data_IF_415760058072
#
_entry.id   IF_415760058072
#
_cell.length_a   1.000
_cell.length_b   1.000
_cell.length_c   1.000
_cell.angle_alpha   90.00
_cell.angle_beta   90.00
_cell.angle_gamma   90.00
#
_symmetry.space_group_name_H-M   'P 1'
#
loop_
_entity.id
_entity.type
_entity.pdbx_description
1 polymer ?
#
# COMPACT_ATOMS: atom_id res chain seq x y z
N UNK A 1 17.44 9.50 -8.07
CA UNK A 1 15.78 9.35 -7.81
C UNK A 1 15.69 7.40 -7.64
N UNK A 2 14.53 7.14 -7.20
CA UNK A 2 14.03 5.61 -7.42
C UNK A 2 13.23 5.54 -7.67
N UNK A 3 13.36 4.74 -8.89
CA UNK A 3 11.98 3.75 -9.63
C UNK A 3 11.67 2.45 -9.44
N UNK A 4 10.28 2.36 -8.80
CA UNK A 4 10.10 0.93 -9.09
C UNK A 4 8.40 1.16 -9.49
N UNK A 5 8.13 -0.27 -10.15
CA UNK A 5 7.04 -0.61 -11.05
C UNK A 5 6.26 -1.37 -9.77
N UNK A 6 4.71 -1.50 -9.98
CA UNK A 6 4.12 -1.99 -9.18
C UNK A 6 2.63 -1.88 -9.55
N UNK A 7 2.30 -3.38 -9.74
CA UNK A 7 0.81 -3.56 -10.22
C UNK A 7 0.72 -2.99 -11.70
N UNK A 8 1.86 -2.59 -12.56
CA UNK A 8 1.80 -2.25 -13.94
C UNK A 8 1.69 -1.07 -13.87
N UNK A 9 2.28 -0.07 -12.82
CA UNK A 9 2.39 1.39 -12.59
C UNK A 9 3.75 1.69 -12.16
N UNK A 10 4.48 2.38 -13.15
CA UNK A 10 5.77 2.98 -12.89
C UNK A 10 5.59 3.99 -11.64
N UNK A 11 6.01 4.20 -10.55
CA UNK A 11 6.22 4.74 -9.33
C UNK A 11 8.04 5.86 -9.01
N UNK A 12 7.78 6.89 -9.06
CA UNK A 12 8.85 7.51 -8.69
C UNK A 12 9.29 8.20 -6.92
N UNK A 13 10.02 8.02 -6.54
CA UNK A 13 10.21 8.47 -5.18
C UNK A 13 11.72 9.30 -4.97
N UNK A 14 11.26 10.83 -4.55
CA UNK A 14 12.47 12.03 -5.37
C UNK A 14 12.02 12.52 -4.01
N UNK A 15 13.21 13.47 -3.09
CA UNK A 15 13.41 13.86 -1.84
C UNK A 15 11.97 14.02 -1.30
N UNK A 16 11.79 12.31 -0.97
CA UNK A 16 10.57 11.95 0.17
C UNK A 16 9.30 12.09 -0.44
N UNK A 17 9.04 12.21 -1.62
CA UNK A 17 7.94 12.42 -2.48
C UNK A 17 7.62 11.75 -2.88
N UNK A 18 6.56 11.16 -3.66
CA UNK A 18 5.84 10.24 -4.40
C UNK A 18 5.26 10.79 -5.52
N UNK A 19 5.49 10.34 -6.46
CA UNK A 19 5.04 10.63 -8.08
C UNK A 19 4.82 9.04 -8.60
N UNK A 20 3.86 9.21 -9.73
CA UNK A 20 3.24 8.30 -10.43
C UNK A 20 3.62 8.68 -11.58
N UNK A 21 4.34 7.93 -12.57
CA UNK A 21 4.06 8.09 -14.01
C UNK A 21 2.59 7.58 -14.75
N UNK A 22 2.20 8.60 -15.50
CA UNK A 22 1.11 8.81 -16.18
C UNK A 22 1.71 8.55 -18.01
N UNK A 23 1.55 7.52 -18.20
CA UNK A 23 1.55 7.30 -19.89
C UNK A 23 0.64 8.38 -21.04
N UNK A 24 -0.46 8.67 -20.38
CA UNK A 24 -1.75 9.50 -21.36
C UNK A 24 -0.63 10.99 -21.01
N UNK A 25 -0.18 11.31 -20.10
CA UNK A 25 0.86 12.55 -19.99
C UNK A 25 2.44 12.75 -20.47
N UNK A 26 2.47 11.37 -21.06
CA UNK A 26 4.32 11.41 -20.68
C UNK A 26 4.87 12.03 -19.74
N UNK A 27 4.25 11.82 -18.67
CA UNK A 27 5.24 12.35 -17.50
C UNK A 27 4.69 12.14 -15.86
N UNK A 28 5.74 12.54 -15.08
CA UNK A 28 5.21 12.30 -13.83
C UNK A 28 3.97 12.96 -13.23
N UNK A 29 3.41 12.74 -12.42
CA UNK A 29 2.48 13.48 -11.69
C UNK A 29 2.98 13.12 -9.95
N UNK A 30 3.29 14.06 -8.81
CA UNK A 30 2.92 14.09 -7.84
C UNK A 30 1.67 13.58 -7.22
N UNK A 31 1.91 12.82 -6.25
CA UNK A 31 0.72 12.05 -5.58
C UNK A 31 0.79 11.98 -3.85
N UNK A 32 -0.10 12.41 -3.15
CA UNK A 32 -0.20 12.00 -1.43
C UNK A 32 0.29 10.76 -1.14
N UNK A 33 -0.51 9.94 -1.78
CA UNK A 33 -0.19 8.31 -1.42
C UNK A 33 -0.93 7.00 -2.27
N UNK A 34 -0.76 6.11 -2.02
CA UNK A 34 -1.11 4.90 -2.88
C UNK A 34 -1.68 4.25 -2.02
N UNK A 35 -3.15 3.76 -2.13
CA UNK A 35 -3.96 2.27 -1.42
C UNK A 35 -4.63 2.09 -2.47
N UNK A 36 -5.53 0.88 -1.16
CA UNK A 36 -6.83 0.26 -1.99
C UNK A 36 -7.90 0.86 -1.91
N UNK A 37 -8.62 1.01 -2.94
CA UNK A 37 -9.81 2.09 -3.75
C UNK A 37 -11.13 1.34 -3.09
N UNK A 38 -10.47 -0.13 -3.05
CA UNK A 38 -12.48 -1.41 -3.16
C UNK A 38 -12.09 -2.36 -3.79
N UNK A 39 -11.48 -1.76 -5.23
CA UNK A 39 -11.02 -3.05 -6.34
C UNK A 39 -9.54 -3.11 -6.81
N UNK A 40 -8.70 -2.09 -6.96
CA UNK A 40 -7.21 -1.89 -7.18
C UNK A 40 -6.64 -1.08 -6.10
N UNK A 41 -5.36 -1.36 -6.19
CA UNK A 41 -4.66 0.12 -5.85
C UNK A 41 -4.26 1.23 -6.86
N UNK A 42 -4.73 2.47 -6.36
CA UNK A 42 -4.57 3.34 -6.77
C UNK A 42 -4.00 4.93 -5.94
N UNK A 43 -3.48 5.77 -6.97
CA UNK A 43 -2.94 6.33 -6.00
C UNK A 43 -4.25 7.88 -5.94
N UNK A 44 -3.67 8.37 -4.48
CA UNK A 44 -4.44 10.02 -4.28
C UNK A 44 -4.20 11.21 -4.88
N UNK A 45 -4.39 11.32 -5.71
CA UNK A 45 -3.93 12.97 -6.50
C UNK A 45 -4.75 14.13 -6.14
N UNK A 46 -5.97 13.82 -5.82
CA UNK A 46 -6.90 14.93 -5.63
C UNK A 46 -6.48 16.18 -5.10
N UNK A 47 -5.39 16.47 -4.34
CA UNK A 47 -4.89 17.58 -4.06
C UNK A 47 -4.56 18.18 -4.93
N UNK A 48 -4.27 17.44 -6.38
CA UNK A 48 -3.38 17.97 -7.42
C UNK A 48 -4.34 18.02 -8.49
N UNK A 49 -5.38 17.36 -8.53
CA UNK A 49 -6.68 17.10 -9.44
C UNK A 49 -7.72 18.29 -9.34
N UNK A 50 -8.00 19.07 -8.13
CA UNK A 50 -9.09 19.74 -7.58
C UNK A 50 -9.75 20.20 -8.65
N UNK A 51 -8.98 21.42 -9.45
CA UNK A 51 -9.13 22.53 -10.02
C UNK A 51 -9.17 22.20 -11.71
N UNK A 52 -9.72 21.56 -12.33
CA UNK A 52 -9.79 21.10 -14.00
C UNK A 52 -9.11 22.43 -14.80
N UNK A 53 -9.51 23.56 -14.12
CA UNK A 53 -9.11 25.09 -14.75
C UNK A 53 -7.78 25.48 -14.65
N UNK A 54 -7.22 24.53 -13.60
CA UNK A 54 -5.75 25.40 -13.46
C UNK A 54 -4.95 24.74 -14.36
N UNK A 55 -3.60 26.21 -14.79
CA UNK A 55 -3.06 26.02 -15.97
C UNK A 55 -2.60 24.97 -15.49
N UNK A 56 -2.21 24.45 -14.33
CA UNK A 56 -1.13 23.52 -13.71
C UNK A 56 -1.78 22.72 -13.31
N UNK A 57 -2.95 21.92 -13.66
CA UNK A 57 -3.41 20.94 -13.46
C UNK A 57 -2.96 19.85 -13.78
N UNK A 58 -2.89 19.05 -12.42
CA UNK A 58 -2.33 17.83 -11.71
C UNK A 58 -0.89 17.72 -11.47
N UNK A 59 -0.49 19.51 -10.70
CA UNK A 59 0.69 19.21 -9.95
C UNK A 59 0.19 20.31 -9.20
N UNK A 60 1.05 21.05 -8.31
CA UNK A 60 1.27 21.52 -7.06
C UNK A 60 1.05 23.15 -7.54
N UNK A 61 2.55 23.57 -8.70
CA UNK A 61 2.78 25.03 -9.43
C UNK A 61 3.41 24.33 -10.35
N UNK A 62 3.58 25.73 -11.25
CA UNK A 62 4.47 25.55 -12.75
C UNK A 62 6.26 25.00 -12.63
N UNK A 63 6.44 25.29 -11.25
CA UNK A 63 7.79 24.75 -10.48
C UNK A 63 8.06 23.22 -10.24
N UNK A 64 7.09 22.55 -10.19
CA UNK A 64 6.93 21.42 -10.04
C UNK A 64 6.53 20.43 -11.59
N UNK A 65 5.75 21.05 -12.04
CA UNK A 65 5.93 20.87 -13.63
C UNK A 65 7.20 20.62 -14.37
N UNK A 66 7.78 21.82 -13.78
CA UNK A 66 9.44 21.40 -14.67
C UNK A 66 10.04 20.64 -14.20
N UNK A 67 9.65 20.12 -12.85
CA UNK A 67 10.97 19.18 -12.31
C UNK A 67 10.03 17.77 -12.52
N UNK A 68 8.99 17.75 -13.20
CA UNK A 68 8.32 16.26 -13.40
C UNK A 68 8.54 16.19 -14.94
N UNK A 69 8.64 17.38 -15.78
CA UNK A 69 9.22 17.24 -16.56
C UNK A 69 10.76 16.66 -17.13
N UNK A 70 11.88 17.49 -16.13
CA UNK A 70 13.11 17.39 -15.92
C UNK A 70 13.09 15.70 -15.66
N UNK A 71 12.01 15.38 -14.66
CA UNK A 71 12.33 13.80 -14.13
C UNK A 71 12.35 12.52 -15.29
N UNK A 72 11.46 13.20 -16.29
CA UNK A 72 11.21 11.89 -17.28
C UNK A 72 12.53 11.65 -18.40
N UNK A 73 13.10 12.78 -18.72
CA UNK A 73 13.99 13.64 -19.48
C UNK A 73 15.11 12.25 -18.75
N UNK A 74 15.43 12.94 -17.73
CA UNK A 74 16.67 12.49 -16.81
C UNK A 74 16.74 10.62 -16.64
N UNK A 75 15.09 10.01 -16.60
CA UNK A 75 15.00 8.72 -16.20
C UNK A 75 14.68 7.83 -17.59
N UNK A 76 15.61 6.58 -17.39
CA UNK A 76 15.56 5.69 -18.38
C UNK A 76 14.42 4.64 -17.67
N UNK A 77 12.84 4.83 -18.42
CA UNK A 77 11.46 4.03 -18.09
C UNK A 77 11.85 2.38 -18.39
N UNK A 78 13.27 2.01 -19.39
CA UNK A 78 12.79 0.60 -19.66
C UNK A 78 13.94 -0.64 -18.91
N UNK A 79 14.22 0.23 -17.54
CA UNK A 79 14.65 -1.51 -16.93
C UNK A 79 14.41 -0.84 -15.63
N UNK A 80 13.11 -0.52 -15.16
CA UNK A 80 12.59 -0.49 -13.21
C UNK A 80 12.43 -1.71 -12.98
N UNK A 81 12.64 -1.82 -11.95
CA UNK A 81 12.39 -3.17 -10.91
C UNK A 81 11.16 -3.37 -10.61
N UNK A 82 11.21 -4.07 -10.39
CA UNK A 82 9.42 -4.15 -9.89
C UNK A 82 9.43 -5.33 -8.72
N UNK A 83 8.47 -4.17 -7.83
CA UNK A 83 8.00 -4.84 -6.15
C UNK A 83 6.85 -5.88 -7.02
N UNK A 84 6.63 -6.70 -6.24
CA UNK A 84 5.56 -7.66 -6.35
C UNK A 84 4.88 -7.74 -4.83
N UNK A 85 5.44 -7.49 -3.55
CA UNK A 85 4.94 -7.68 -2.71
C UNK A 85 4.53 -6.37 -2.13
N UNK A 86 3.08 -6.55 -1.77
CA UNK A 86 2.56 -4.93 -1.35
C UNK A 86 3.17 -4.39 -0.27
N UNK A 87 3.65 -5.27 0.63
CA UNK A 87 4.32 -4.57 1.78
C UNK A 87 5.26 -4.06 1.97
N UNK A 88 6.39 -4.65 1.27
CA UNK A 88 7.94 -3.80 1.00
C UNK A 88 7.38 -2.84 -0.10
N UNK A 89 6.39 -3.01 -1.23
CA UNK A 89 5.78 -1.44 -1.97
C UNK A 89 5.56 -0.61 -0.42
N UNK A 90 4.87 -0.68 0.25
CA UNK A 90 4.60 0.47 1.34
C UNK A 90 5.67 0.63 2.24
N UNK A 91 7.04 0.04 2.40
CA UNK A 91 8.50 0.04 3.35
C UNK A 91 8.79 1.03 2.28
N UNK A 92 8.85 1.20 0.74
CA UNK A 92 9.91 1.71 -0.32
C UNK A 92 9.55 2.81 -0.24
N UNK A 93 7.42 2.95 -0.20
CA UNK A 93 7.01 4.49 -0.77
C UNK A 93 7.14 5.11 1.07
N UNK A 94 7.42 4.79 1.84
CA UNK A 94 7.26 5.19 3.01
C UNK A 94 5.92 5.46 3.79
N UNK A 95 5.22 4.87 3.58
CA UNK A 95 3.63 4.60 3.70
C UNK A 95 3.43 3.93 5.25
N UNK A 96 4.53 3.62 5.65
CA UNK A 96 4.55 2.31 6.83
C UNK A 96 3.11 2.97 8.02
N UNK A 97 2.78 3.98 8.50
CA UNK A 97 2.75 4.95 9.24
C UNK A 97 0.68 5.04 9.09
N UNK A 98 0.51 4.73 7.65
CA UNK A 98 -0.94 4.59 7.23
C UNK A 98 -1.38 3.04 7.12
N UNK A 99 -0.56 2.15 6.93
CA UNK A 99 -0.87 0.47 7.04
C UNK A 99 -1.91 0.34 8.03
N UNK A 100 -3.21 0.01 7.84
CA UNK A 100 -4.37 -0.75 8.83
C UNK A 100 -3.99 -2.34 8.66
N UNK A 101 -4.05 -2.93 9.39
CA UNK A 101 -4.44 -4.08 9.49
C UNK A 101 -5.69 -4.57 8.68
N UNK A 102 -5.93 -5.35 7.98
CA UNK A 102 -6.81 -6.59 7.21
C UNK A 102 -6.93 -7.44 7.37
N UNK A 103 -7.13 -7.98 8.39
CA UNK A 103 -7.48 -9.74 8.78
C UNK A 103 -6.10 -9.96 8.75
N UNK A 104 -5.67 -10.37 7.75
CA UNK A 104 -4.34 -11.03 8.16
C UNK A 104 -3.35 -10.63 7.35
N UNK A 105 -3.08 -9.64 7.53
CA UNK A 105 -1.65 -8.66 6.84
C UNK A 105 -2.07 -7.21 6.78
N UNK A 106 -0.86 -6.21 6.68
CA UNK A 106 -1.41 -5.20 6.56
C UNK A 106 -1.31 -4.35 4.74
N UNK A 107 -2.79 -3.01 4.75
CA UNK A 107 -2.77 -2.32 3.71
C UNK A 107 -2.86 -1.33 3.94
N UNK A 108 -2.39 -0.11 3.09
CA UNK A 108 -2.94 0.67 2.67
C UNK A 108 -4.51 1.54 2.22
N UNK A 109 -5.39 1.98 3.21
CA UNK A 109 -6.44 2.15 2.21
C UNK A 109 -6.35 3.38 1.81
N UNK A 110 -6.92 3.82 0.40
CA UNK A 110 -6.93 5.06 -0.43
C UNK A 110 -7.68 5.86 0.35
N UNK A 111 -8.66 5.67 1.19
CA UNK A 111 -9.72 7.13 1.47
C UNK A 111 -10.30 6.00 3.30
N UNK A 112 -10.73 6.66 4.27
CA UNK A 112 -11.13 6.43 5.36
C UNK A 112 -12.63 5.22 4.89
N UNK A 113 -13.12 5.94 3.28
CA UNK A 113 -14.26 5.17 2.98
C UNK A 113 -14.28 4.45 1.81
N UNK A 114 -13.42 3.89 1.75
CA UNK A 114 -12.82 2.77 0.53
C UNK A 114 -13.63 1.59 1.23
N UNK A 115 -14.24 0.54 0.17
CA UNK A 115 -14.78 -0.56 0.42
C UNK A 115 -13.65 -1.90 0.56
N UNK A 116 -14.06 -2.03 2.16
CA UNK A 116 -13.10 -3.61 3.05
C UNK A 116 -13.59 -4.55 2.47
N UNK A 117 -13.61 -5.05 0.95
CA UNK A 117 -13.98 -6.07 0.57
C UNK A 117 -12.64 -6.99 0.76
N UNK A 118 -12.86 -8.09 1.43
CA UNK A 118 -11.16 -9.11 1.90
C UNK A 118 -11.74 -9.84 0.75
N UNK A 119 -12.61 -10.34 0.34
CA UNK A 119 -12.96 -11.28 -1.36
C UNK A 119 -12.17 -10.71 -2.61
N UNK A 120 -12.77 -9.82 -2.76
CA UNK A 120 -11.96 -8.75 -3.99
C UNK A 120 -10.75 -8.37 -3.87
N UNK A 121 -10.16 -8.03 -2.57
CA UNK A 121 -8.74 -7.94 -2.77
C UNK A 121 -7.70 -9.36 -2.52
N UNK A 122 -7.71 -10.30 -2.23
CA UNK A 122 -7.05 -11.36 -2.10
C UNK A 122 -7.41 -11.94 -3.67
N UNK A 123 -8.17 -11.95 -4.73
CA UNK A 123 -8.35 -12.32 -5.82
C UNK A 123 -7.81 -10.98 -6.50
N UNK A 124 -7.58 -9.89 -6.56
CA UNK A 124 -6.92 -9.10 -6.86
C UNK A 124 -4.82 -9.19 -6.75
N UNK A 125 -4.67 -9.38 -5.45
CA UNK A 125 -3.45 -9.57 -4.84
C UNK A 125 -2.82 -11.49 -5.51
N UNK A 126 -3.91 -12.03 -6.24
CA UNK A 126 -3.66 -13.53 -6.29
C UNK A 126 -3.45 -14.43 -5.30
N UNK A 127 -3.54 -13.94 -3.99
CA UNK A 127 -3.72 -14.55 -2.61
C UNK A 127 -4.27 -15.43 -2.29
N UNK A 128 -4.03 -16.11 -1.14
CA UNK A 128 -4.94 -16.84 -0.52
C UNK A 128 -5.01 -16.18 1.08
N UNK A 129 -6.18 -16.39 1.63
CA UNK A 129 -6.54 -16.33 2.79
C UNK A 129 -5.44 -16.82 4.05
N UNK A 130 -4.65 -16.71 4.95
CA UNK A 130 -3.81 -16.82 6.13
C UNK A 130 -4.41 -17.09 6.63
N UNK A 131 -4.64 -18.92 6.73
CA UNK A 131 -5.19 -19.51 8.06
C UNK A 131 -4.22 -19.67 9.24
N UNK A 132 -4.38 -19.47 10.47
CA UNK A 132 -3.81 -19.88 12.01
C UNK A 132 -3.36 -21.82 11.57
N UNK A 133 -2.53 -21.45 11.83
CA UNK A 133 -1.86 -23.43 11.45
C UNK A 133 -2.54 -24.07 12.80
N UNK A 134 -3.11 -25.00 11.88
CA UNK A 134 -3.56 -25.97 12.85
C UNK A 134 -2.87 -26.65 14.27
N UNK A 135 -3.05 -26.40 15.16
CA UNK A 135 -2.13 -27.58 16.47
C UNK A 135 -1.83 -28.56 16.30
N UNK A 136 -0.66 -28.73 16.21
CA UNK A 136 -0.36 -30.63 15.79
C UNK A 136 -1.52 -31.78 16.53
N UNK A 137 -2.03 -32.58 16.39
CA UNK A 137 -3.36 -33.69 16.65
C UNK A 137 -2.70 -33.68 17.82
N UNK A 138 -3.63 -33.42 18.57
CA UNK A 138 -2.81 -34.42 20.50
C UNK A 138 -2.08 -33.08 21.19
N UNK A 139 -1.69 -31.93 20.94
CA UNK A 139 -1.68 -30.52 21.83
C UNK A 139 -2.51 -30.01 22.44
N UNK A 140 -3.70 -30.85 22.75
CA UNK A 140 -4.96 -29.95 23.15
C UNK A 140 -4.83 -30.85 25.17
N UNK A 141 -3.75 -30.78 25.74
CA UNK A 141 -3.91 -31.19 26.93
C UNK A 141 -4.64 -30.30 27.82
N UNK A 142 -5.71 -30.53 27.94
CA UNK A 142 -6.86 -29.87 29.02
C UNK A 142 -5.78 -29.53 30.35
N UNK A 143 -5.75 -28.41 30.70
CA UNK A 143 -4.93 -28.17 31.94
C UNK A 143 -6.19 -29.04 33.05
N UNK A 144 -5.78 -30.02 33.87
CA UNK A 144 -6.41 -30.71 34.80
C UNK A 144 -6.38 -29.61 35.81
N UNK A 145 -7.58 -29.08 36.36
CA UNK A 145 -7.37 -27.79 37.87
C UNK A 145 -6.85 -28.84 38.57
N UNK A 146 -5.87 -29.15 39.06
CA UNK A 146 -5.71 -29.58 40.66
C UNK A 146 -6.76 -28.89 41.46
N UNK A 147 -7.83 -29.54 42.17
CA UNK A 147 -8.36 -29.07 43.22
C UNK A 147 -7.60 -29.05 44.84
N UNK A 148 -6.74 -27.64 45.03
CA UNK A 148 -6.67 -27.75 45.96
C UNK A 148 -7.31 -28.61 47.78
N UNK A 149 -6.60 -29.54 47.93
CA UNK A 149 -7.59 -30.24 49.47
C UNK A 149 -6.79 -28.95 50.11
N UNK A 150 -7.68 -27.87 50.87
CA UNK A 150 -7.70 -27.51 52.30
C UNK A 150 -7.92 -28.32 52.76
N UNK A 151 -6.70 -28.79 53.33
CA UNK A 151 -6.91 -29.70 55.08
C UNK A 151 -7.93 -28.99 56.04
N UNK A 152 -8.77 -29.23 56.83
CA UNK A 152 -9.39 -29.27 57.88
C UNK A 152 -8.32 -29.49 59.42
N UNK A 153 -7.84 -28.32 59.94
CA UNK A 153 -7.08 -28.42 61.25
C UNK A 153 -8.27 -28.24 62.38
N UNK A 154 -9.02 -29.26 63.06
CA UNK A 154 -9.24 -28.94 64.32
C UNK A 154 -8.64 -28.81 65.11
#
# INVERSE_FOLDING_TARGET
MDLRTFHARTYAKHLGRLFVFEPTWDSFRPISNIGWDGKNYAPSDSEYTSNVFCPHYGFASLEEKKICSDMVESTNLDNVSEILDAVEFWRWAGLQQKTEWFRDRPCVFLTPCSPRNWKQYLVYEQSRPRTVRRPPRGSRTTRRSKRLVTGRVL
#
